data_IF_759269981237
#
_entry.id   IF_759269981237
#
_cell.length_a   1.000
_cell.length_b   1.000
_cell.length_c   1.000
_cell.angle_alpha   90.00
_cell.angle_beta   90.00
_cell.angle_gamma   90.00
#
_symmetry.space_group_name_H-M   'P 1'
#
loop_
_entity.id
_entity.type
_entity.pdbx_description
1 polymer ?
#
# COMPACT_ATOMS: atom_id res chain seq x y z
N UNK A 1 6.37 -1.32 -1.73
CA UNK A 1 6.17 0.32 -2.07
C UNK A 1 4.52 0.80 -0.83
N UNK A 2 3.36 -0.02 -1.44
CA UNK A 2 2.12 0.18 -1.47
C UNK A 2 2.40 0.54 0.17
N UNK A 3 2.97 -0.14 1.33
CA UNK A 3 2.93 -0.02 2.59
C UNK A 3 3.44 0.67 3.29
N UNK A 4 4.61 1.43 2.60
CA UNK A 4 4.87 2.91 2.93
C UNK A 4 4.34 3.93 3.61
N UNK A 5 3.26 4.40 3.01
CA UNK A 5 2.13 5.40 3.50
C UNK A 5 1.58 4.90 3.95
N UNK A 6 1.23 3.55 4.64
CA UNK A 6 0.79 3.34 5.77
C UNK A 6 1.42 3.17 6.72
N UNK A 7 2.80 2.62 7.14
CA UNK A 7 3.87 2.51 7.71
C UNK A 7 4.08 3.53 8.34
N UNK A 8 4.42 4.92 7.63
CA UNK A 8 5.17 5.61 8.21
C UNK A 8 4.32 6.99 8.21
N UNK A 9 2.68 6.67 7.57
CA UNK A 9 1.87 7.70 8.42
C UNK A 9 1.01 7.22 9.06
N UNK A 10 0.53 6.56 9.37
CA UNK A 10 -0.30 5.85 10.40
C UNK A 10 0.25 6.19 11.72
N UNK A 11 -0.26 6.22 13.06
CA UNK A 11 -0.19 6.41 14.17
C UNK A 11 0.14 4.97 14.59
N UNK A 12 1.59 4.65 15.41
CA UNK A 12 2.38 3.55 15.77
C UNK A 12 1.35 3.04 16.63
N UNK A 13 0.29 3.12 17.16
CA UNK A 13 -0.70 1.32 17.69
C UNK A 13 -1.91 1.36 16.93
N UNK A 14 -2.08 2.36 15.55
CA UNK A 14 -3.34 2.23 14.88
C UNK A 14 -3.45 0.84 14.18
N UNK A 15 -4.61 0.20 14.10
CA UNK A 15 -5.09 -0.76 13.49
C UNK A 15 -4.41 -1.16 12.32
N UNK A 16 -4.77 -0.56 11.52
CA UNK A 16 -4.22 0.13 9.98
C UNK A 16 -2.76 -0.62 10.36
N UNK A 17 -1.42 0.42 11.05
CA UNK A 17 -0.08 -0.07 10.77
C UNK A 17 -0.10 -1.79 11.53
N UNK A 18 -0.58 -1.88 12.82
CA UNK A 18 -0.60 -3.26 13.43
C UNK A 18 -0.89 -4.49 12.67
N UNK A 19 -1.95 -4.33 12.18
CA UNK A 19 -2.59 -4.73 10.70
C UNK A 19 -0.98 -5.51 9.65
N UNK A 20 -0.65 -4.32 8.43
CA UNK A 20 0.40 -4.80 7.92
C UNK A 20 1.51 -5.01 8.67
N UNK A 21 2.45 -4.38 10.03
CA UNK A 21 3.33 -5.37 10.80
C UNK A 21 2.93 -6.65 11.48
N UNK A 22 1.68 -7.27 11.51
CA UNK A 22 1.12 -8.65 11.60
C UNK A 22 1.37 -9.47 10.16
N UNK A 23 1.47 -9.15 9.04
CA UNK A 23 1.39 -9.44 7.71
C UNK A 23 2.95 -9.42 7.69
N UNK A 24 3.54 -8.64 7.71
CA UNK A 24 5.36 -8.64 7.70
C UNK A 24 5.76 -9.46 8.51
N UNK A 25 5.27 -9.52 10.15
CA UNK A 25 5.69 -10.60 10.89
C UNK A 25 5.77 -11.87 10.36
N UNK A 26 4.91 -12.55 9.89
CA UNK A 26 4.64 -13.84 9.26
C UNK A 26 5.12 -13.97 8.08
N UNK A 27 5.85 -13.12 7.18
CA UNK A 27 6.14 -12.71 5.80
C UNK A 27 8.11 -13.17 6.71
N UNK A 28 8.06 -12.48 6.95
CA UNK A 28 9.77 -12.04 7.68
C UNK A 28 9.99 -13.54 8.52
N UNK A 29 9.61 -14.13 9.27
CA UNK A 29 9.21 -15.44 10.08
C UNK A 29 9.07 -16.30 9.15
N UNK A 30 8.42 -16.72 8.53
CA UNK A 30 8.59 -17.74 6.97
C UNK A 30 9.86 -17.81 6.13
N UNK A 31 10.19 -16.39 5.62
CA UNK A 31 10.73 -16.45 4.70
C UNK A 31 12.55 -16.81 5.23
N UNK A 32 12.43 -16.52 6.38
CA UNK A 32 13.81 -16.82 7.04
C UNK A 32 14.27 -18.11 7.22
N UNK A 33 13.03 -18.97 7.79
CA UNK A 33 13.18 -20.15 7.81
C UNK A 33 13.23 -20.59 6.53
N UNK A 34 12.43 -20.33 5.31
CA UNK A 34 12.87 -20.91 4.18
C UNK A 34 14.51 -20.76 3.94
N UNK A 35 14.78 -19.80 4.25
CA UNK A 35 15.95 -19.33 3.59
C UNK A 35 17.21 -20.19 4.37
N UNK A 36 16.95 -20.97 5.76
CA UNK A 36 17.98 -20.97 6.37
C UNK A 36 18.46 -22.66 6.39
N UNK A 37 18.11 -23.19 5.60
CA UNK A 37 19.13 -24.68 5.02
C UNK A 37 19.99 -23.57 3.46
N UNK A 38 19.88 -23.07 3.10
CA UNK A 38 20.77 -22.31 2.02
C UNK A 38 21.72 -21.16 2.27
N UNK A 39 20.82 -20.51 2.77
CA UNK A 39 22.18 -18.96 3.41
C UNK A 39 21.90 -19.02 4.82
N UNK A 40 22.41 -20.25 5.75
CA UNK A 40 22.31 -20.26 7.05
C UNK A 40 23.29 -18.91 8.33
N UNK A 41 23.72 -18.28 7.86
CA UNK A 41 24.44 -17.12 8.85
C UNK A 41 23.49 -16.25 8.12
N UNK A 42 22.91 -15.59 7.18
CA UNK A 42 22.27 -14.65 6.88
C UNK A 42 20.88 -15.12 7.56
N UNK A 43 20.38 -15.79 7.51
CA UNK A 43 19.10 -16.40 8.35
C UNK A 43 19.42 -16.55 9.55
N UNK A 44 20.34 -17.24 10.39
CA UNK A 44 20.51 -16.99 11.77
C UNK A 44 20.90 -15.40 12.41
N UNK A 45 21.70 -14.67 11.76
CA UNK A 45 21.65 -13.33 11.58
C UNK A 45 20.73 -12.26 11.98
N UNK A 46 19.61 -12.42 10.83
CA UNK A 46 18.02 -11.81 10.85
C UNK A 46 17.28 -12.54 11.89
N UNK A 47 17.48 -13.62 12.28
CA UNK A 47 16.94 -14.35 13.59
C UNK A 47 17.11 -13.01 14.88
N UNK A 48 18.51 -13.60 15.15
CA UNK A 48 18.99 -12.67 16.48
C UNK A 48 18.21 -11.45 16.46
N UNK A 49 18.66 -10.58 15.17
CA UNK A 49 18.13 -9.70 15.16
C UNK A 49 16.49 -9.28 15.79
N UNK A 50 15.43 -10.18 14.97
CA UNK A 50 14.20 -10.32 15.00
C UNK A 50 13.49 -10.61 16.37
N UNK A 51 14.64 -11.50 17.18
CA UNK A 51 14.64 -12.41 18.37
C UNK A 51 14.70 -10.96 19.52
N UNK A 52 15.62 -10.41 19.06
CA UNK A 52 16.24 -9.64 20.51
C UNK A 52 17.37 -10.45 21.24
N UNK A 53 17.65 -11.67 21.11
CA UNK A 53 18.28 -12.84 21.41
C UNK A 53 19.17 -13.63 20.60
N UNK A 54 20.89 -13.19 20.68
CA UNK A 54 22.05 -13.59 20.46
C UNK A 54 22.23 -14.88 21.08
N UNK A 55 21.34 -15.64 21.74
CA UNK A 55 21.76 -17.35 22.02
C UNK A 55 20.88 -18.01 20.77
N UNK A 56 19.53 -17.22 19.95
CA UNK A 56 18.61 -17.74 19.61
C UNK A 56 19.17 -18.31 18.29
N UNK A 57 18.83 -19.71 17.91
CA UNK A 57 19.16 -19.92 16.06
C UNK A 57 18.02 -20.28 15.28
N UNK A 58 17.56 -19.92 14.67
CA UNK A 58 16.72 -20.33 13.43
C UNK A 58 16.68 -21.81 13.06
N UNK A 59 17.76 -22.51 13.44
CA UNK A 59 18.29 -23.53 13.02
C UNK A 59 17.22 -24.46 14.48
N UNK A 60 17.10 -23.99 15.34
CA UNK A 60 16.28 -24.67 16.34
C UNK A 60 15.06 -24.90 16.44
N UNK A 61 14.21 -23.93 14.80
CA UNK A 61 12.95 -23.44 14.78
C UNK A 61 12.46 -24.39 14.00
N UNK A 62 11.25 -24.97 14.29
CA UNK A 62 9.97 -25.27 13.30
C UNK A 62 9.25 -24.58 12.12
N UNK A 63 9.01 -24.78 10.93
CA UNK A 63 7.80 -23.79 10.39
C UNK A 63 6.50 -23.59 11.26
N UNK A 64 5.90 -22.36 11.11
CA UNK A 64 4.52 -22.22 11.79
C UNK A 64 3.71 -22.03 10.86
N UNK A 65 2.45 -21.96 11.56
CA UNK A 65 1.25 -22.42 10.69
C UNK A 65 0.82 -20.74 10.65
N UNK A 66 0.67 -20.89 9.49
CA UNK A 66 -0.18 -19.61 8.70
C UNK A 66 -1.79 -18.92 8.83
N UNK A 67 -1.62 -18.35 9.18
CA UNK A 67 -3.35 -17.82 9.46
C UNK A 67 -3.87 -18.28 8.00
N UNK A 68 -5.32 -18.95 7.74
CA UNK A 68 -6.07 -19.37 6.95
C UNK A 68 -7.34 -18.59 6.82
N UNK A 69 -6.85 -17.85 5.64
CA UNK A 69 -7.87 -16.27 5.21
C UNK A 69 -9.29 -17.43 4.25
N UNK A 70 -10.14 -16.72 5.05
CA UNK A 70 -11.63 -16.57 4.57
C UNK A 70 -11.56 -16.61 3.04
N UNK A 71 -12.41 -17.94 2.07
CA UNK A 71 -11.79 -17.18 0.76
C UNK A 71 -10.74 -17.31 -0.08
N UNK A 72 -9.76 -18.09 0.45
CA UNK A 72 -7.96 -18.09 0.13
C UNK A 72 -8.31 -17.84 -1.58
N UNK A 73 -8.68 -18.88 -1.95
CA UNK A 73 -8.74 -18.91 -3.36
C UNK A 73 -9.57 -17.87 -4.39
N UNK A 74 -10.68 -17.31 -4.01
CA UNK A 74 -11.22 -16.31 -4.15
C UNK A 74 -10.55 -14.54 -4.26
N UNK A 75 -9.64 -14.89 -2.79
CA UNK A 75 -8.67 -13.05 -2.30
C UNK A 75 -7.24 -13.63 -3.56
N UNK A 76 -6.97 -15.19 -3.65
CA UNK A 76 -5.81 -14.77 -4.39
C UNK A 76 -6.25 -14.69 -5.76
N UNK A 77 -7.07 -14.93 -6.54
CA UNK A 77 -7.44 -14.36 -7.82
C UNK A 77 -7.92 -12.84 -7.88
N UNK A 78 -8.70 -12.39 -6.92
CA UNK A 78 -8.87 -10.54 -6.80
C UNK A 78 -7.56 -10.29 -6.99
N UNK A 79 -6.65 -10.55 -6.19
CA UNK A 79 -5.31 -9.77 -6.00
C UNK A 79 -4.53 -10.02 -7.27
N UNK A 80 -4.80 -11.23 -8.05
CA UNK A 80 -3.85 -11.49 -9.15
C UNK A 80 -4.31 -10.52 -10.08
N UNK A 81 -5.72 -10.24 -10.36
CA UNK A 81 -6.57 -9.18 -11.58
C UNK A 81 -6.19 -7.75 -10.93
N UNK A 82 -5.93 -6.95 -9.38
CA UNK A 82 -5.46 -5.85 -9.39
C UNK A 82 -4.15 -6.21 -9.61
N UNK A 83 -3.38 -6.88 -9.73
CA UNK A 83 -1.82 -6.79 -9.91
C UNK A 83 -1.88 -6.36 -11.72
N UNK A 84 -2.47 -6.87 -12.43
CA UNK A 84 -3.08 -7.05 -14.14
C UNK A 84 -3.17 -5.49 -14.39
N UNK A 85 -3.88 -4.83 -13.65
CA UNK A 85 -4.94 -3.68 -13.40
C UNK A 85 -3.96 -2.75 -13.39
N UNK A 86 -3.09 -2.76 -12.65
CA UNK A 86 -1.73 -2.27 -11.93
C UNK A 86 -1.06 -2.43 -12.48
N UNK A 87 -0.23 -2.90 -12.95
CA UNK A 87 0.44 -2.75 -14.58
C UNK A 87 -0.01 -2.00 -15.57
N UNK A 88 -1.19 -2.15 -15.80
CA UNK A 88 -1.82 -1.16 -17.01
C UNK A 88 -1.53 0.87 -16.27
N UNK A 89 -1.99 0.69 -15.52
CA UNK A 89 -2.28 1.99 -14.87
C UNK A 89 -0.87 2.31 -14.49
N UNK A 90 0.26 1.77 -14.10
CA UNK A 90 1.55 2.29 -14.00
C UNK A 90 2.52 2.34 -15.36
N UNK A 91 1.64 2.15 -16.02
CA UNK A 91 2.50 1.95 -17.38
C UNK A 91 1.77 3.64 -18.02
N UNK A 92 0.60 3.87 -17.73
CA UNK A 92 0.16 5.24 -17.94
C UNK A 92 0.93 6.39 -17.33
N UNK A 93 1.13 5.92 -15.80
CA UNK A 93 1.72 7.00 -15.27
C UNK A 93 3.04 7.21 -15.86
N UNK A 94 3.88 6.26 -16.23
CA UNK A 94 5.20 6.38 -16.82
C UNK A 94 5.47 7.49 -17.61
N UNK A 95 3.99 7.11 -19.19
CA UNK A 95 4.04 8.02 -20.04
C UNK A 95 3.86 9.60 -19.65
N UNK A 96 2.78 9.44 -18.75
CA UNK A 96 2.93 10.99 -18.06
C UNK A 96 4.14 11.81 -17.79
N UNK A 97 5.21 10.35 -16.73
CA UNK A 97 6.75 10.97 -16.37
C UNK A 97 7.60 11.28 -17.29
N UNK A 98 7.66 10.28 -18.37
CA UNK A 98 8.29 10.77 -19.47
C UNK A 98 7.86 12.10 -20.40
N UNK A 99 6.72 12.61 -20.37
CA UNK A 99 6.30 13.74 -21.05
C UNK A 99 6.42 14.93 -20.14
N UNK A 100 7.15 14.22 -19.15
CA UNK A 100 7.38 15.89 -17.83
C UNK A 100 5.88 16.28 -17.17
N UNK A 101 5.37 15.46 -17.57
CA UNK A 101 3.91 15.97 -16.87
C UNK A 101 3.44 15.83 -15.29
N UNK A 102 4.21 14.92 -14.52
CA UNK A 102 4.54 14.47 -12.86
C UNK A 102 5.92 13.92 -12.79
N UNK A 103 6.29 14.27 -12.01
CA UNK A 103 7.41 13.96 -11.76
C UNK A 103 7.74 12.50 -10.16
N UNK A 104 5.81 12.42 -10.00
CA UNK A 104 5.99 10.69 -9.07
C UNK A 104 4.50 10.59 -9.02
N UNK A 105 4.45 9.17 -9.42
CA UNK A 105 2.73 8.85 -9.38
C UNK A 105 1.81 9.65 -8.37
N UNK A 106 2.51 9.83 -7.18
CA UNK A 106 1.40 10.67 -6.20
C UNK A 106 1.18 11.76 -6.61
N UNK A 107 1.59 12.58 -7.84
CA UNK A 107 1.22 13.73 -8.40
C UNK A 107 0.22 13.71 -9.53
N UNK A 108 -0.68 12.43 -9.53
CA UNK A 108 -1.21 12.33 -11.20
C UNK A 108 -3.19 11.62 -10.07
N UNK A 109 -3.98 11.44 -10.47
CA UNK A 109 -5.53 11.34 -10.74
C UNK A 109 -5.83 10.13 -11.94
N UNK A 110 -5.73 9.05 -11.66
CA UNK A 110 -6.46 7.81 -12.51
C UNK A 110 -7.59 7.76 -12.52
N UNK A 111 -8.46 7.51 -13.51
CA UNK A 111 -9.99 7.16 -13.55
C UNK A 111 -9.74 6.37 -15.14
N UNK A 112 -10.75 4.99 -14.02
CA UNK A 112 -10.58 3.62 -14.53
C UNK A 112 -12.27 3.24 -14.93
N UNK A 113 -12.42 3.45 -16.57
CA UNK A 113 -13.82 3.54 -16.81
C UNK A 113 -13.64 2.03 -17.14
N UNK A 114 -14.44 1.02 -16.63
CA UNK A 114 -14.90 -0.17 -16.96
C UNK A 114 -16.31 -0.74 -16.54
N UNK A 115 -16.45 -2.01 -16.91
CA UNK A 115 -17.37 -2.69 -16.30
C UNK A 115 -17.22 -4.04 -16.06
N UNK A 116 -18.61 -4.78 -15.37
CA UNK A 116 -18.51 -6.34 -15.35
C UNK A 116 -17.28 -6.72 -14.14
N UNK A 117 -16.98 -7.71 -14.37
CA UNK A 117 -16.09 -8.19 -12.89
C UNK A 117 -14.73 -7.07 -13.04
N UNK A 118 -14.03 -6.33 -13.97
CA UNK A 118 -13.22 -5.28 -13.54
C UNK A 118 -13.74 -3.90 -12.90
N UNK A 119 -14.56 -3.72 -13.09
CA UNK A 119 -15.34 -2.84 -12.63
C UNK A 119 -15.71 -3.45 -11.06
N UNK A 120 -16.39 -4.19 -11.09
CA UNK A 120 -16.51 -4.81 -9.39
C UNK A 120 -15.73 -5.01 -8.38
N UNK A 121 -14.63 -5.73 -8.90
CA UNK A 121 -13.31 -5.84 -8.58
C UNK A 121 -12.28 -4.58 -7.58
N UNK A 122 -12.05 -3.83 -8.93
CA UNK A 122 -11.83 -1.91 -8.61
C UNK A 122 -12.57 -1.40 -7.45
N UNK A 123 -13.76 -1.25 -7.93
CA UNK A 123 -14.66 -0.32 -6.98
C UNK A 123 -15.00 -0.78 -5.66
N UNK A 124 -14.57 -2.10 -5.17
CA UNK A 124 -14.39 -3.11 -4.11
C UNK A 124 -13.78 -2.43 -3.29
N UNK A 125 -12.69 -2.30 -3.32
CA UNK A 125 -11.71 -0.97 -2.96
C UNK A 125 -11.54 -0.02 -2.20
N UNK A 126 -12.66 1.35 -2.96
CA UNK A 126 -13.25 1.92 -2.56
C UNK A 126 -11.85 2.88 -2.20
N UNK A 127 -11.85 4.67 -1.32
CA UNK A 127 -10.40 4.80 -1.43
C UNK A 127 -9.36 4.56 -1.16
N UNK A 128 -9.26 3.05 -0.91
CA UNK A 128 -7.94 2.13 -0.56
C UNK A 128 -7.54 1.82 -1.68
N UNK A 129 -8.44 2.23 -3.10
CA UNK A 129 -7.41 1.91 -4.42
C UNK A 129 -6.31 2.31 -5.23
N UNK A 130 -6.63 3.97 -4.39
CA UNK A 130 -5.35 5.17 -4.39
C UNK A 130 -4.07 4.60 -4.11
N UNK A 131 -3.88 4.08 -2.72
CA UNK A 131 -2.50 3.13 -2.27
C UNK A 131 -2.50 2.05 -3.17
N UNK A 132 -3.41 1.24 -3.54
CA UNK A 132 -2.90 0.15 -4.84
C UNK A 132 -1.82 0.61 -5.44
N UNK A 133 -2.32 1.93 -6.05
CA UNK A 133 -2.28 2.26 -7.20
C UNK A 133 -0.96 3.38 -7.44
N UNK A 134 -0.76 3.62 -5.68
CA UNK A 134 -0.02 4.48 -5.33
C UNK A 134 0.19 5.98 -6.10
N UNK A 135 -1.04 6.59 -6.13
CA UNK A 135 -1.48 8.11 -6.89
C UNK A 135 -2.36 8.37 -6.06
N UNK A 136 -2.72 10.01 -5.92
CA UNK A 136 -3.52 10.69 -5.02
C UNK A 136 -4.57 10.67 -5.49
N UNK A 137 -5.34 10.13 -6.00
CA UNK A 137 -6.84 10.21 -6.78
C UNK A 137 -6.80 9.02 -7.53
N UNK A 138 -7.95 8.37 -7.11
CA UNK A 138 -8.70 7.44 -7.78
C UNK A 138 -10.19 7.76 -7.88
N UNK A 139 -10.96 7.05 -9.49
CA UNK A 139 -12.12 6.96 -9.66
C UNK A 139 -12.18 6.06 -10.54
N UNK A 140 -13.22 5.45 -10.32
CA UNK A 140 -13.73 4.10 -11.10
C UNK A 140 -15.26 4.29 -11.46
N UNK A 141 -15.69 4.06 -12.39
CA UNK A 141 -16.64 4.65 -13.20
C UNK A 141 -16.96 3.53 -13.64
N UNK A 142 -18.48 2.95 -13.85
CA UNK A 142 -19.32 1.82 -14.33
C UNK A 142 -19.23 2.67 -15.88
N UNK A 143 -18.59 1.94 -17.13
CA UNK A 143 -19.10 1.93 -18.35
C UNK A 143 -18.65 1.21 -19.20
N UNK A 144 -19.47 1.33 -20.43
CA UNK A 144 -19.61 0.10 -21.52
C UNK A 144 -17.79 -0.14 -22.15
N UNK A 145 -17.29 1.08 -21.87
CA UNK A 145 -16.21 1.30 -22.57
C UNK A 145 -14.91 1.14 -21.82
N UNK A 146 -14.01 0.63 -21.77
CA UNK A 146 -12.68 0.02 -21.13
C UNK A 146 -12.16 1.47 -21.46
N UNK A 147 -11.24 2.61 -20.46
CA UNK A 147 -10.78 3.35 -20.88
C UNK A 147 -9.62 3.73 -19.63
N UNK A 148 -8.89 3.96 -19.39
CA UNK A 148 -7.53 4.64 -18.79
C UNK A 148 -7.10 5.84 -18.67
N UNK A 149 -7.57 7.11 -17.89
CA UNK A 149 -7.29 7.98 -17.94
C UNK A 149 -6.27 8.60 -16.97
N UNK A 150 -5.13 8.92 -17.33
CA UNK A 150 -3.86 9.50 -15.75
C UNK A 150 -3.89 11.01 -16.35
N UNK A 151 -4.21 11.94 -15.28
CA UNK A 151 -3.73 13.31 -15.44
C UNK A 151 -2.89 13.91 -14.15
N UNK A 152 -2.35 14.56 -14.27
CA UNK A 152 -1.66 15.71 -13.06
C UNK A 152 -2.70 16.19 -12.57
N UNK A 153 -2.63 16.54 -10.89
CA UNK A 153 -3.41 17.05 -10.15
C UNK A 153 -2.83 18.20 -10.07
N UNK A 154 -3.22 19.86 -10.29
CA UNK A 154 -2.99 20.52 -9.93
C UNK A 154 -3.40 21.61 -8.20
N UNK A 155 -2.93 20.52 -7.21
CA UNK A 155 -2.98 20.53 -6.09
C UNK A 155 -1.75 20.53 -4.89
N UNK A 156 -1.99 21.21 -3.83
CA UNK A 156 -0.18 21.42 -3.17
C UNK A 156 -0.15 19.69 -2.81
N UNK A 157 1.24 19.81 -2.32
CA UNK A 157 1.57 18.28 -1.89
C UNK A 157 1.95 18.44 -0.42
N UNK A 158 1.01 17.27 0.08
CA UNK A 158 1.77 17.10 2.04
C UNK A 158 2.80 17.10 1.94
N UNK A 159 3.88 17.59 3.19
CA UNK A 159 4.79 17.33 3.49
C UNK A 159 5.35 16.65 3.90
N UNK A 160 4.28 15.49 4.81
CA UNK A 160 4.65 14.49 5.12
C UNK A 160 4.21 12.96 4.50
N UNK A 161 3.29 12.86 3.88
CA UNK A 161 2.72 11.95 2.96
C UNK A 161 3.06 11.68 1.48
N UNK A 162 2.93 13.05 1.17
CA UNK A 162 3.48 13.77 -0.41
C UNK A 162 2.23 13.38 -1.13
N UNK A 163 1.12 12.95 -0.51
CA UNK A 163 -0.08 12.51 -1.48
C UNK A 163 -0.41 14.38 -1.63
N UNK A 164 -1.06 14.56 -2.82
CA UNK A 164 -1.14 15.73 -3.22
C UNK A 164 -2.78 15.97 -3.44
N UNK A 165 -3.23 16.80 -2.51
CA UNK A 165 -4.36 17.24 -1.78
C UNK A 165 -5.05 18.59 -1.85
N UNK A 166 -6.20 18.71 -1.74
CA UNK A 166 -6.97 20.21 -1.67
C UNK A 166 -6.94 20.50 -0.91
N UNK A 167 -6.74 19.72 0.70
CA UNK A 167 -6.61 20.45 1.86
C UNK A 167 -5.51 20.29 2.62
N UNK A 168 -4.58 20.69 1.58
CA UNK A 168 -3.06 21.32 2.40
C UNK A 168 -3.38 22.24 2.58
N UNK A 169 -2.55 22.80 3.46
CA UNK A 169 -2.36 23.95 4.11
C UNK A 169 -4.06 24.77 4.54
N UNK A 170 -5.23 23.80 4.93
CA UNK A 170 -6.50 24.22 5.62
C UNK A 170 -6.16 24.76 6.64
N UNK A 171 -5.15 24.05 7.40
CA UNK A 171 -4.92 24.27 9.37
C UNK A 171 -4.17 25.37 9.89
N UNK A 172 -4.10 26.23 9.67
CA UNK A 172 -3.36 27.27 10.73
C UNK A 172 -2.26 27.00 11.11
N UNK A 173 -2.52 25.69 12.18
CA UNK A 173 -1.30 25.45 13.30
C UNK A 173 -0.42 24.69 12.77
N UNK A 174 -0.41 23.66 11.05
CA UNK A 174 -0.18 23.00 10.86
C UNK A 174 0.60 23.05 9.31
N UNK A 175 1.02 23.93 8.94
CA UNK A 175 1.46 24.29 7.45
C UNK A 175 1.81 23.35 6.60
N UNK A 176 1.70 23.22 5.35
CA UNK A 176 2.06 22.00 4.62
C UNK A 176 1.54 20.46 4.86
N UNK A 177 0.66 20.56 5.92
CA UNK A 177 0.23 18.98 6.23
C UNK A 177 -1.72 18.75 5.67
N UNK A 178 -1.89 17.78 4.78
CA UNK A 178 -3.45 17.83 4.52
C UNK A 178 -3.62 16.83 5.77
N UNK A 179 -5.55 17.15 6.03
CA UNK A 179 -6.67 16.36 6.94
C UNK A 179 -5.93 15.30 7.66
N UNK A 180 -5.73 14.19 6.66
CA UNK A 180 -5.77 12.36 6.57
C UNK A 180 -4.10 12.83 7.97
N UNK A 181 -3.03 13.68 7.68
CA UNK A 181 -1.87 13.49 8.50
C UNK A 181 -1.66 14.02 9.38
N UNK A 182 -2.75 15.21 10.00
CA UNK A 182 -3.02 15.84 11.00
C UNK A 182 -3.97 14.72 11.87
N UNK A 183 -4.72 14.35 11.73
CA UNK A 183 -5.47 12.92 12.05
C UNK A 183 -4.22 12.04 12.52
N UNK A 184 -3.61 11.83 11.62
CA UNK A 184 -2.96 10.32 12.19
C UNK A 184 -1.79 11.07 13.17
N UNK A 185 -1.64 12.26 13.18
CA UNK A 185 -0.52 12.90 14.19
C UNK A 185 -1.09 13.06 15.60
N UNK A 186 -2.57 13.52 15.61
CA UNK A 186 -3.18 14.14 16.75
C UNK A 186 -4.82 13.55 17.23
N UNK A 187 -5.24 13.33 15.81
CA UNK A 187 -6.35 12.86 15.78
C UNK A 187 -6.77 10.89 15.83
N UNK A 188 -7.95 10.75 15.56
CA UNK A 188 -8.25 9.14 15.63
C UNK A 188 -7.33 8.58 14.42
N UNK A 189 -6.83 9.30 13.31
CA UNK A 189 -6.00 8.16 12.85
C UNK A 189 -6.81 7.91 11.39
N UNK A 190 -6.82 7.74 10.19
CA UNK A 190 -7.45 6.95 9.14
C UNK A 190 -7.40 5.54 9.39
N UNK A 191 -8.91 5.55 9.04
CA UNK A 191 -9.29 3.87 8.87
C UNK A 191 -8.70 2.82 7.32
N UNK A 192 -8.13 1.93 7.62
CA UNK A 192 -7.81 1.31 6.14
C UNK A 192 -8.76 -0.13 6.18
N UNK A 193 -9.26 -0.45 5.15
CA UNK A 193 -9.92 -1.53 4.64
C UNK A 193 -8.82 -2.75 3.96
N UNK A 194 -7.89 -2.28 3.09
CA UNK A 194 -7.29 -3.46 1.98
C UNK A 194 -5.87 -2.68 2.22
N UNK A 195 -5.71 -1.54 1.58
CA UNK A 195 -3.96 -0.82 1.72
C UNK A 195 -3.74 0.25 2.43
#
# INVERSE_FOLDING_TARGET
DILKDRLYTTAAASPARRSAQSALWHILQSLVKLMAPILSFTADEIWRLQTGDAEQSVMLHTWQALPAPAGEGELLDKWRKIRGYRAEVMRALEDLRIAGKIGSSLQAAVHLHCNGEKYQILASLGDDLRFVLICSQTMVVEDADDRLLCAPLALAKCQRCWHVRADVDSHPGQPGLCGRCLSNLDGEGETRAFA
#
